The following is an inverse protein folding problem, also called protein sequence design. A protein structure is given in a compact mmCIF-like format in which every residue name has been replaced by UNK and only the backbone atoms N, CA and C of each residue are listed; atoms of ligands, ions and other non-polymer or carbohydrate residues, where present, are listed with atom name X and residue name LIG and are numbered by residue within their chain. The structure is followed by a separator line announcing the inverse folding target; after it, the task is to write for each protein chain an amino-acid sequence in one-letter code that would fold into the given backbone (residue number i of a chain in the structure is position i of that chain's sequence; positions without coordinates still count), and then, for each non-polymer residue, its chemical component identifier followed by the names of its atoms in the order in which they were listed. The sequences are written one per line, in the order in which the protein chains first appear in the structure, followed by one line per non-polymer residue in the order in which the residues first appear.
data_IF_372377236153
#
_entry.id   IF_372377236153
#
_cell.length_a   1.000
_cell.length_b   1.000
_cell.length_c   1.000
_cell.angle_alpha   90.00
_cell.angle_beta   90.00
_cell.angle_gamma   90.00
#
_symmetry.space_group_name_H-M   'P 1'
#
loop_
_entity.id
_entity.type
_entity.pdbx_description
1 polymer ?
#
# COMPACT_ATOMS: atom_id res chain seq x y z
N UNK A 1 66.77 -18.41 75.59
CA UNK A 1 66.07 -19.50 74.97
C UNK A 1 65.49 -18.93 74.25
N UNK A 2 65.72 -19.29 72.72
CA UNK A 2 64.45 -19.36 71.58
C UNK A 2 64.52 -18.23 71.08
N UNK A 3 64.47 -17.20 70.17
CA UNK A 3 63.86 -16.39 69.39
C UNK A 3 62.44 -16.89 68.36
N UNK A 4 61.91 -16.45 68.78
CA UNK A 4 60.57 -16.80 67.09
C UNK A 4 60.68 -16.16 66.06
N UNK A 5 60.81 -16.66 64.74
CA UNK A 5 61.38 -16.05 63.77
C UNK A 5 59.91 -15.42 63.64
N UNK A 6 59.14 -14.53 63.20
CA UNK A 6 57.39 -14.71 62.31
C UNK A 6 58.36 -14.52 60.71
N UNK A 7 57.74 -15.23 59.64
CA UNK A 7 58.26 -15.01 58.13
C UNK A 7 56.90 -13.91 58.12
N UNK A 8 58.22 -12.65 57.43
CA UNK A 8 57.24 -11.51 57.00
C UNK A 8 56.65 -11.67 55.29
N UNK A 9 55.75 -12.39 55.33
CA UNK A 9 55.51 -11.78 53.59
C UNK A 9 55.18 -10.68 53.32
N UNK A 10 56.57 -10.50 52.40
CA UNK A 10 56.70 -9.39 51.09
C UNK A 10 55.44 -9.19 50.36
N UNK A 11 54.18 -8.48 50.64
CA UNK A 11 53.59 -8.29 49.62
C UNK A 11 54.36 -7.51 48.23
N UNK A 12 54.80 -8.33 46.98
CA UNK A 12 54.88 -7.95 46.21
C UNK A 12 54.14 -6.80 45.42
N UNK A 13 54.12 -5.52 45.48
CA UNK A 13 53.36 -4.47 44.97
C UNK A 13 54.37 -4.37 43.34
N UNK A 14 53.81 -5.05 42.55
CA UNK A 14 53.71 -5.05 41.26
C UNK A 14 53.10 -3.84 40.95
N UNK A 15 54.04 -2.46 40.60
CA UNK A 15 53.09 -1.67 39.89
C UNK A 15 53.40 -2.09 38.45
N UNK A 16 51.95 -1.69 37.66
CA UNK A 16 51.56 -1.66 36.07
C UNK A 16 52.55 -1.02 35.54
N UNK A 17 53.46 -1.92 34.79
CA UNK A 17 54.37 -0.73 33.55
C UNK A 17 53.23 -0.07 32.69
N UNK A 18 53.79 0.99 31.83
CA UNK A 18 53.32 1.43 30.99
C UNK A 18 52.81 0.88 29.69
N UNK A 19 53.72 0.10 29.20
CA UNK A 19 53.13 -1.18 28.66
C UNK A 19 52.41 -2.15 28.57
N UNK A 20 51.94 -2.09 29.81
CA UNK A 20 50.64 -3.24 30.07
C UNK A 20 49.69 -2.35 30.04
N UNK A 21 49.60 -1.47 30.45
CA UNK A 21 48.04 -0.26 30.40
C UNK A 21 48.11 0.20 28.93
N UNK A 22 49.00 0.40 28.30
CA UNK A 22 49.15 0.45 26.52
C UNK A 22 48.37 -0.67 26.00
N UNK A 23 48.93 -1.41 26.38
CA UNK A 23 48.38 -3.21 25.77
C UNK A 23 46.77 -3.06 26.34
N UNK A 24 46.46 -2.50 27.14
CA UNK A 24 44.83 -2.98 27.95
C UNK A 24 44.43 -1.80 27.14
N UNK A 25 44.59 -0.88 27.07
CA UNK A 25 44.13 0.46 26.19
C UNK A 25 43.48 -0.18 24.90
N UNK A 26 44.37 -0.89 24.02
CA UNK A 26 44.59 -1.01 23.15
C UNK A 26 43.33 -2.46 22.41
N UNK A 27 43.21 -3.08 23.77
CA UNK A 27 42.23 -4.46 23.61
C UNK A 27 40.64 -3.95 23.96
N UNK A 28 41.02 -3.16 25.15
CA UNK A 28 39.45 -2.27 24.98
C UNK A 28 38.75 -1.68 24.00
N UNK A 29 39.81 -0.71 23.38
CA UNK A 29 39.39 -0.10 22.09
C UNK A 29 38.94 -1.12 21.00
N UNK A 30 39.63 -2.36 20.76
CA UNK A 30 39.15 -3.35 19.83
C UNK A 30 38.34 -4.07 19.94
N UNK A 31 37.84 -4.30 21.70
CA UNK A 31 36.77 -4.96 21.97
C UNK A 31 35.20 -3.75 22.08
N UNK A 32 35.81 -3.01 22.06
CA UNK A 32 34.72 -1.42 21.94
C UNK A 32 34.36 -1.37 20.46
N UNK A 33 35.01 -1.29 19.37
CA UNK A 33 34.82 -1.34 18.29
C UNK A 33 34.18 -2.27 17.69
N UNK A 34 34.79 -3.65 18.22
CA UNK A 34 33.96 -4.78 17.72
C UNK A 34 32.30 -4.86 18.52
N UNK A 35 32.53 -4.55 19.70
CA UNK A 35 30.57 -4.45 19.89
C UNK A 35 30.24 -3.70 19.12
N UNK A 36 30.42 -2.29 19.15
CA UNK A 36 29.86 -1.01 18.24
C UNK A 36 29.40 -1.50 17.03
N UNK A 37 30.07 -2.30 16.19
CA UNK A 37 30.26 -2.91 14.98
C UNK A 37 29.33 -4.46 14.71
N UNK A 38 28.84 -4.78 15.81
CA UNK A 38 28.02 -5.82 15.68
C UNK A 38 26.46 -5.27 16.18
N UNK A 39 26.92 -3.88 17.31
CA UNK A 39 25.16 -3.29 17.68
C UNK A 39 24.62 -2.74 16.30
N UNK A 40 25.42 -1.99 15.29
CA UNK A 40 25.04 -1.43 14.16
C UNK A 40 24.43 -2.03 13.04
N UNK A 41 25.21 -3.36 13.21
CA UNK A 41 24.70 -4.35 12.04
C UNK A 41 23.12 -5.43 12.74
N UNK A 42 23.01 -5.29 13.87
CA UNK A 42 21.94 -5.33 15.31
C UNK A 42 20.94 -4.24 14.76
N UNK A 43 21.30 -3.04 14.68
CA UNK A 43 20.48 -2.10 14.37
C UNK A 43 19.75 -2.00 13.20
N UNK A 44 20.49 -1.87 11.92
CA UNK A 44 20.52 -1.73 10.98
C UNK A 44 19.40 -3.19 10.26
N UNK A 45 19.79 -4.09 11.09
CA UNK A 45 18.70 -5.70 10.82
C UNK A 45 17.47 -5.68 11.39
N UNK A 46 17.55 -5.00 12.20
CA UNK A 46 15.58 -4.47 12.93
C UNK A 46 15.32 -3.60 12.77
N UNK A 47 15.78 -2.23 11.68
CA UNK A 47 15.12 -0.99 10.77
C UNK A 47 14.64 -1.58 9.88
N UNK A 48 15.52 -2.99 8.79
CA UNK A 48 15.45 -3.00 7.59
C UNK A 48 14.25 -4.40 7.75
N UNK A 49 13.79 -4.69 8.93
CA UNK A 49 12.92 -5.93 9.27
C UNK A 49 11.49 -5.43 9.49
N UNK A 50 11.64 -3.92 10.41
CA UNK A 50 10.23 -3.28 10.63
C UNK A 50 9.89 -3.07 9.18
N UNK A 51 10.39 -1.95 8.28
CA UNK A 51 10.20 -1.47 6.85
C UNK A 51 9.76 -2.99 6.27
N UNK A 52 10.37 -3.74 5.94
CA UNK A 52 9.54 -4.67 5.30
C UNK A 52 7.87 -5.63 5.98
N UNK A 53 8.32 -5.36 6.80
CA UNK A 53 7.11 -6.41 7.56
C UNK A 53 5.91 -4.87 7.45
N UNK A 54 6.18 -3.55 7.63
CA UNK A 54 5.46 -2.49 7.20
C UNK A 54 4.78 -2.29 5.66
N UNK A 55 5.79 -2.62 5.03
CA UNK A 55 5.18 -2.52 3.32
C UNK A 55 4.44 -3.77 2.79
N UNK A 56 4.81 -4.94 3.63
CA UNK A 56 4.06 -6.21 3.61
C UNK A 56 2.46 -6.43 3.86
N UNK A 57 2.26 -5.23 5.01
CA UNK A 57 0.90 -5.62 5.31
C UNK A 57 0.15 -4.04 4.56
N UNK A 58 1.04 -3.33 4.21
CA UNK A 58 0.28 -2.28 3.30
C UNK A 58 -0.21 -2.71 2.01
N UNK A 59 1.30 -3.46 1.05
CA UNK A 59 0.56 -4.56 0.13
C UNK A 59 -0.78 -5.40 0.17
N UNK A 60 -0.70 -6.05 1.28
CA UNK A 60 -1.96 -7.08 1.39
C UNK A 60 -3.08 -6.27 1.96
N UNK A 61 -2.84 -5.20 2.51
CA UNK A 61 -4.45 -4.21 2.68
C UNK A 61 -4.49 -3.86 1.36
N UNK A 62 -3.66 -3.09 0.45
CA UNK A 62 -3.86 -2.76 -1.17
C UNK A 62 -4.92 -3.88 -1.39
N UNK A 63 -3.88 -5.01 -1.75
CA UNK A 63 -4.95 -5.93 -2.91
C UNK A 63 -5.82 -6.04 -1.98
N UNK A 64 -6.57 -6.12 -0.43
CA UNK A 64 -7.71 -6.75 -0.17
C UNK A 64 -8.69 -6.03 -0.81
N UNK A 65 -8.28 -4.24 -0.50
CA UNK A 65 -9.03 -3.16 -1.08
C UNK A 65 -9.45 -3.25 -2.05
N UNK A 66 -8.46 -3.19 -3.18
CA UNK A 66 -9.15 -3.66 -4.55
C UNK A 66 -9.56 -4.62 -4.96
N UNK A 67 -9.78 -5.80 -4.27
CA UNK A 67 -10.48 -6.81 -4.43
C UNK A 67 -11.65 -6.44 -3.84
N UNK A 68 -11.73 -5.32 -2.60
CA UNK A 68 -13.25 -5.39 -2.48
C UNK A 68 -14.09 -4.48 -3.22
N UNK A 69 -13.12 -3.92 -4.29
CA UNK A 69 -14.03 -3.41 -5.67
C UNK A 69 -13.91 -4.33 -6.88
N UNK A 70 -12.99 -4.97 -7.04
CA UNK A 70 -12.90 -5.15 -8.52
C UNK A 70 -14.23 -7.15 -8.30
N UNK A 71 -14.34 -7.85 -7.22
CA UNK A 71 -14.76 -8.67 -7.09
C UNK A 71 -16.27 -9.02 -7.18
N UNK A 72 -16.78 -8.30 -6.59
CA UNK A 72 -18.06 -7.84 -6.60
C UNK A 72 -18.50 -6.80 -8.40
N UNK A 73 -17.39 -6.70 -8.71
CA UNK A 73 -18.56 -5.58 -10.12
C UNK A 73 -18.88 -6.51 -11.00
N UNK A 74 -19.43 -6.35 -11.75
CA UNK A 74 -20.05 -7.01 -12.89
C UNK A 74 -19.91 -7.11 -14.10
N UNK A 75 -18.67 -5.82 -14.46
CA UNK A 75 -17.92 -5.81 -15.81
C UNK A 75 -17.23 -4.47 -15.98
N UNK A 76 -16.09 -4.57 -16.56
CA UNK A 76 -15.39 -3.67 -16.86
C UNK A 76 -15.99 -2.78 -17.75
N UNK A 77 -16.15 -0.84 -17.74
CA UNK A 77 -16.98 -0.32 -18.46
C UNK A 77 -16.12 0.57 -19.52
N UNK A 78 -14.91 0.61 -19.10
CA UNK A 78 -13.61 1.65 -20.03
C UNK A 78 -12.33 0.57 -19.04
N UNK A 79 -11.20 0.84 -20.10
CA UNK A 79 -10.33 0.76 -19.41
C UNK A 79 -9.34 1.86 -20.29
N UNK A 80 -8.65 2.84 -19.15
CA UNK A 80 -7.40 3.65 -20.04
C UNK A 80 -6.16 4.12 -19.22
N UNK A 81 -5.26 3.02 -19.78
CA UNK A 81 -4.11 3.06 -18.66
C UNK A 81 -4.37 2.48 -17.02
N UNK A 82 -4.15 3.56 -16.36
CA UNK A 82 -4.02 2.95 -14.88
C UNK A 82 -5.47 3.31 -14.50
N UNK A 83 -6.67 4.07 -15.45
CA UNK A 83 -7.79 4.06 -15.22
C UNK A 83 -8.76 3.08 -15.49
N UNK A 84 -9.76 2.61 -14.17
CA UNK A 84 -10.48 1.51 -14.58
C UNK A 84 -12.06 2.33 -14.50
N UNK A 85 -12.88 1.72 -15.17
CA UNK A 85 -14.41 2.41 -14.89
C UNK A 85 -14.90 0.95 -14.66
N UNK A 86 -15.53 0.70 -13.25
CA UNK A 86 -16.25 -0.67 -13.36
C UNK A 86 -17.61 -0.39 -12.91
N UNK A 87 -19.01 -1.49 -13.67
CA UNK A 87 -20.29 -1.40 -13.27
C UNK A 87 -20.27 -2.10 -11.92
N UNK A 88 -20.38 -1.47 -10.57
CA UNK A 88 -20.41 -2.07 -9.57
C UNK A 88 -21.19 -3.25 -8.81
N UNK A 89 -22.22 -2.90 -8.88
CA UNK A 89 -23.73 -4.15 -8.90
C UNK A 89 -24.99 -3.03 -9.58
N UNK A 90 -25.45 -4.33 -10.37
CA UNK A 90 -27.08 -3.13 -10.47
C UNK A 90 -28.01 -3.85 -9.34
N UNK A 91 -28.08 -2.49 -8.13
CA UNK A 91 -28.87 -2.51 -7.04
C UNK A 91 -30.32 -1.93 -7.25
N UNK A 92 -30.48 -1.29 -8.26
CA UNK A 92 -31.56 -0.74 -9.20
C UNK A 92 -32.56 -2.11 -9.95
N UNK A 93 -32.03 -3.69 -10.06
CA UNK A 93 -32.24 -4.26 -10.95
C UNK A 93 -32.63 -3.65 -12.43
N UNK A 94 -32.16 -3.27 -12.89
CA UNK A 94 -32.78 -2.41 -14.16
C UNK A 94 -31.97 -3.71 -15.93
N UNK A 95 -31.06 -4.12 -15.30
CA UNK A 95 -29.99 -4.31 -15.98
C UNK A 95 -28.68 -3.71 -17.13
N UNK A 96 -28.98 -2.47 -16.75
CA UNK A 96 -28.77 -1.00 -17.34
C UNK A 96 -27.78 -0.39 -16.24
N UNK A 97 -27.02 0.12 -16.88
CA UNK A 97 -25.94 1.38 -15.54
C UNK A 97 -26.37 2.54 -15.29
N UNK A 98 -26.22 2.45 -13.96
CA UNK A 98 -27.05 4.03 -13.42
C UNK A 98 -25.88 4.27 -12.42
N UNK A 99 -26.18 5.56 -12.50
CA UNK A 99 -24.64 6.64 -12.24
C UNK A 99 -23.80 6.37 -10.54
N UNK A 100 -25.06 5.98 -9.47
CA UNK A 100 -24.60 5.23 -8.43
C UNK A 100 -23.50 4.06 -8.51
N UNK A 101 -23.76 3.32 -9.18
CA UNK A 101 -23.10 2.03 -9.69
C UNK A 101 -21.97 2.04 -10.29
N UNK A 102 -21.69 3.26 -10.53
CA UNK A 102 -20.39 3.61 -11.57
C UNK A 102 -19.16 3.41 -10.03
N UNK A 103 -17.81 3.20 -10.64
CA UNK A 103 -17.09 3.02 -9.46
C UNK A 103 -15.81 3.62 -10.71
N UNK A 104 -15.51 4.59 -10.58
CA UNK A 104 -13.60 5.23 -10.99
C UNK A 104 -12.62 4.80 -10.32
N UNK A 105 -11.62 3.69 -10.48
CA UNK A 105 -10.55 3.82 -9.85
C UNK A 105 -9.31 4.30 -10.98
N UNK A 106 -8.83 5.70 -10.48
CA UNK A 106 -7.59 6.37 -10.98
C UNK A 106 -6.82 6.26 -9.93
N UNK A 107 -5.62 6.43 -10.74
CA UNK A 107 -4.01 6.29 -10.13
C UNK A 107 -3.30 8.31 -10.32
N UNK A 108 -3.62 8.76 -9.23
CA UNK A 108 -2.73 10.05 -9.31
C UNK A 108 -1.36 10.09 -8.87
N UNK A 109 -0.41 10.49 -9.76
CA UNK A 109 0.79 10.24 -9.76
C UNK A 109 1.84 11.36 -9.11
N UNK A 110 0.49 12.46 -8.86
CA UNK A 110 1.21 13.81 -8.10
C UNK A 110 1.73 13.58 -6.55
N UNK A 111 0.13 12.79 -6.08
CA UNK A 111 -0.18 12.51 -4.67
C UNK A 111 0.13 10.96 -4.36
N UNK A 112 0.74 10.32 -5.36
CA UNK A 112 1.19 8.93 -5.97
C UNK A 112 0.04 7.81 -4.55
N UNK A 113 -1.65 8.17 -4.71
CA UNK A 113 -2.60 7.66 -4.37
C UNK A 113 -3.42 7.25 -5.74
N UNK A 114 -3.61 5.62 -5.25
CA UNK A 114 -4.90 4.97 -6.07
C UNK A 114 -5.91 5.22 -5.13
N UNK A 115 -7.28 5.85 -5.81
CA UNK A 115 -8.57 5.83 -5.37
C UNK A 115 -9.62 5.94 -5.94
N UNK A 116 -10.46 5.57 -5.68
CA UNK A 116 -12.38 5.19 -6.37
C UNK A 116 -12.75 6.13 -6.12
N UNK A 117 -13.57 6.65 -7.06
CA UNK A 117 -14.51 7.80 -6.88
C UNK A 117 -15.50 6.87 -7.31
N UNK A 118 -16.82 7.60 -6.30
CA UNK A 118 -18.57 6.98 -6.79
C UNK A 118 -19.47 8.49 -6.48
N UNK A 119 -20.48 7.86 -7.30
CA UNK A 119 -21.93 9.17 -7.08
C UNK A 119 -22.57 8.80 -5.65
N UNK A 120 -22.31 9.63 -5.15
CA UNK A 120 -23.48 9.67 -3.37
C UNK A 120 -23.73 11.06 -3.56
N UNK A 121 -25.31 10.55 -3.58
CA UNK A 121 -26.60 11.62 -3.02
C UNK A 121 -26.51 12.07 -1.96
N UNK A 122 -26.78 13.43 -1.59
CA UNK A 122 -26.79 13.95 -0.12
C UNK A 122 -28.03 13.11 0.76
N UNK A 123 -27.72 13.09 2.23
CA UNK A 123 -28.81 12.63 2.79
C UNK A 123 -30.18 13.19 2.68
N UNK A 124 -29.89 14.20 3.00
CA UNK A 124 -31.40 14.85 2.57
C UNK A 124 -32.01 14.88 1.64
N UNK A 125 -31.89 14.31 0.30
CA UNK A 125 -32.57 13.90 -0.78
C UNK A 125 -33.67 13.07 -0.34
N UNK A 126 -34.90 13.22 -0.87
CA UNK A 126 -36.01 12.69 -1.61
C UNK A 126 -35.55 11.36 -2.08
N UNK A 127 -36.32 10.35 -2.30
CA UNK A 127 -36.24 8.98 -2.94
C UNK A 127 -36.66 9.40 -4.62
N UNK A 128 -37.17 10.40 -4.89
CA UNK A 128 -37.68 10.99 -5.96
C UNK A 128 -37.05 11.75 -7.01
N UNK A 129 -35.64 12.59 -5.79
CA UNK A 129 -34.78 13.34 -6.18
C UNK A 129 -33.64 12.38 -6.66
N UNK A 130 -33.21 11.40 -5.82
CA UNK A 130 -32.36 10.57 -6.51
C UNK A 130 -32.54 10.03 -7.38
N UNK A 131 -33.95 9.30 -7.86
CA UNK A 131 -34.43 8.74 -8.93
C UNK A 131 -34.40 9.69 -10.25
N UNK A 132 -34.56 10.87 -10.05
CA UNK A 132 -34.29 11.89 -11.28
C UNK A 132 -33.00 12.35 -11.85
N UNK A 133 -31.84 11.78 -10.58
CA UNK A 133 -30.41 12.31 -10.75
C UNK A 133 -29.98 11.15 -10.97
N UNK A 134 -30.07 9.77 -10.22
CA UNK A 134 -29.52 8.80 -10.80
C UNK A 134 -29.90 8.30 -12.20
N UNK A 135 -29.66 8.92 -13.56
CA UNK A 135 -29.41 8.25 -14.45
C UNK A 135 -28.87 7.31 -15.10
N UNK A 136 -29.64 6.31 -16.08
CA UNK A 136 -28.96 5.08 -16.75
C UNK A 136 -28.13 6.16 -18.28
N UNK A 137 -27.02 5.02 -18.10
CA UNK A 137 -26.15 5.18 -19.33
C UNK A 137 -26.12 4.67 -19.75
N UNK A 138 -25.89 4.61 -21.16
CA UNK A 138 -25.33 3.61 -22.36
C UNK A 138 -23.85 3.27 -22.07
N UNK A 139 -23.70 1.87 -22.31
CA UNK A 139 -22.54 1.05 -21.57
C UNK A 139 -20.96 1.88 -22.77
N UNK A 140 -21.88 2.38 -23.73
CA UNK A 140 -20.82 3.28 -25.03
C UNK A 140 -20.32 4.51 -24.34
N UNK A 141 -20.93 5.21 -23.19
CA UNK A 141 -21.01 6.71 -22.83
C UNK A 141 -19.40 6.97 -22.65
N UNK A 142 -19.50 8.27 -22.78
CA UNK A 142 -17.99 8.88 -22.16
C UNK A 142 -18.12 9.22 -20.15
N UNK A 143 -17.55 8.22 -20.02
CA UNK A 143 -17.43 7.84 -18.39
C UNK A 143 -16.51 8.53 -18.13
N UNK A 144 -15.58 9.49 -18.73
CA UNK A 144 -15.07 10.83 -18.50
C UNK A 144 -15.69 11.92 -18.14
N UNK A 145 -16.72 12.09 -19.47
CA UNK A 145 -17.43 13.06 -18.85
C UNK A 145 -18.75 13.13 -18.07
N UNK A 146 -19.06 12.24 -17.91
CA UNK A 146 -20.21 11.90 -16.59
C UNK A 146 -19.16 11.60 -15.29
N UNK A 147 -18.33 11.12 -15.11
CA UNK A 147 -17.36 11.92 -13.69
C UNK A 147 -17.36 13.17 -13.51
N UNK A 148 -17.17 13.81 -14.74
CA UNK A 148 -16.80 15.51 -14.48
C UNK A 148 -18.13 16.11 -14.20
N UNK A 149 -19.22 15.77 -14.88
CA UNK A 149 -20.68 16.27 -14.66
C UNK A 149 -21.07 15.93 -12.81
N UNK A 150 -20.85 14.88 -12.52
CA UNK A 150 -21.03 14.96 -11.00
C UNK A 150 -20.13 15.64 -10.10
N UNK A 151 -19.06 15.45 -10.31
CA UNK A 151 -17.98 16.37 -10.09
C UNK A 151 -18.01 18.05 -9.61
N UNK A 152 -18.87 18.51 -10.80
CA UNK A 152 -18.88 19.59 -10.89
C UNK A 152 -20.34 20.37 -10.19
N UNK A 153 -20.99 18.97 -9.32
CA UNK A 153 -21.80 19.06 -8.87
C UNK A 153 -22.08 19.02 -7.22
N UNK A 154 -20.95 18.53 -6.67
CA UNK A 154 -20.37 17.84 -5.33
C UNK A 154 -21.29 16.74 -5.31
N UNK A 155 -21.53 16.20 -6.46
CA UNK A 155 -21.95 14.74 -6.16
C UNK A 155 -21.07 13.62 -6.14
N UNK A 156 -20.09 13.60 -6.18
CA UNK A 156 -18.57 12.42 -6.21
C UNK A 156 -18.22 12.40 -4.68
N UNK A 157 -17.87 11.58 -4.39
CA UNK A 157 -17.38 10.79 -2.93
C UNK A 157 -15.92 10.65 -3.82
N UNK A 158 -15.07 10.23 -3.02
CA UNK A 158 -13.61 9.58 -3.15
C UNK A 158 -13.40 9.08 -2.10
N UNK A 159 -12.24 7.88 -2.35
CA UNK A 159 -12.00 7.10 -1.21
C UNK A 159 -10.42 6.50 -1.88
N UNK A 160 -9.34 7.17 -0.90
CA UNK A 160 -8.08 6.48 -1.11
C UNK A 160 -7.97 5.02 -0.94
N UNK A 161 -7.71 4.22 -2.13
CA UNK A 161 -7.44 2.27 -1.63
C UNK A 161 -6.05 2.28 -1.71
N UNK A 162 -5.35 2.94 -1.87
CA UNK A 162 -3.46 2.95 -1.44
C UNK A 162 -3.21 3.48 -1.76
N UNK A 163 -2.08 4.51 -0.64
CA UNK A 163 -1.55 5.36 -0.81
C UNK A 163 0.57 5.24 -0.73
N UNK A 164 0.99 6.11 -1.11
CA UNK A 164 2.55 6.10 -0.91
C UNK A 164 3.11 5.39 -2.20
N UNK A 165 2.39 5.73 -2.86
CA UNK A 165 2.70 4.68 -4.97
C UNK A 165 3.47 5.30 -5.66
N UNK A 166 4.60 5.02 -6.34
CA UNK A 166 5.48 5.49 -7.08
C UNK A 166 5.19 5.46 -8.50
N UNK A 167 4.52 4.44 -9.12
CA UNK A 167 3.85 4.21 -9.95
C UNK A 167 2.87 3.20 -9.89
N UNK A 168 1.43 2.96 -11.25
CA UNK A 168 0.79 2.08 -11.19
C UNK A 168 0.74 1.44 -12.05
N UNK A 169 0.62 0.24 -12.76
CA UNK A 169 0.13 -0.24 -14.12
C UNK A 169 -1.01 -1.10 -13.88
N UNK A 170 -2.03 -1.10 -15.05
CA UNK A 170 -2.93 -2.27 -14.75
C UNK A 170 -2.95 -2.57 -16.48
N UNK A 171 -2.98 -4.32 -15.86
CA UNK A 171 -2.89 -5.04 -17.34
C UNK A 171 -4.68 -6.03 -17.44
N UNK A 172 -4.89 -6.28 -18.37
CA UNK A 172 -6.28 -7.00 -18.60
C UNK A 172 -6.03 -8.16 -19.79
N UNK A 173 -6.98 -9.61 -19.29
CA UNK A 173 -6.59 -10.16 -19.86
C UNK A 173 -7.16 -10.10 -21.20
N UNK A 174 -8.25 -9.19 -21.37
CA UNK A 174 -8.91 -8.94 -22.98
C UNK A 174 -8.71 -7.49 -23.08
N UNK A 175 -8.59 -6.97 -24.47
CA UNK A 175 -8.84 -5.44 -24.82
C UNK A 175 -9.90 -5.40 -25.16
N UNK A 176 -11.11 -6.18 -25.44
CA UNK A 176 -12.37 -5.06 -25.37
C UNK A 176 -12.90 -5.10 -23.58
N UNK A 177 -13.14 -3.96 -22.89
CA UNK A 177 -13.41 -3.95 -21.52
C UNK A 177 -14.36 -4.87 -21.39
N UNK A 178 -15.49 -5.00 -22.44
CA UNK A 178 -16.99 -6.29 -22.16
C UNK A 178 -16.17 -7.75 -21.70
N UNK A 179 -15.45 -7.68 -22.26
CA UNK A 179 -14.80 -9.27 -22.24
C UNK A 179 -12.91 -9.50 -21.67
N UNK A 180 -13.38 -8.08 -20.68
CA UNK A 180 -12.12 -8.51 -19.53
C UNK A 180 -12.72 -9.16 -18.24
N UNK A 181 -11.85 -10.50 -17.70
CA UNK A 181 -12.58 -11.04 -16.59
C UNK A 181 -10.85 -10.91 -15.77
N UNK A 182 -10.08 -10.74 -15.83
CA UNK A 182 -9.25 -10.67 -15.17
C UNK A 182 -8.18 -9.13 -15.11
N UNK A 183 -8.29 -8.47 -14.08
CA UNK A 183 -7.66 -7.36 -13.77
C UNK A 183 -6.57 -7.65 -12.59
N UNK A 184 -5.41 -7.11 -13.53
CA UNK A 184 -3.90 -6.89 -12.19
C UNK A 184 -2.73 -5.95 -12.42
N UNK A 185 -3.52 -5.38 -11.39
CA UNK A 185 -2.35 -4.16 -10.86
C UNK A 185 -1.21 -4.31 -10.16
N UNK A 186 -0.08 -3.62 -10.76
CA UNK A 186 0.85 -4.09 -10.87
C UNK A 186 1.31 -2.38 -10.06
N UNK A 187 1.67 -2.25 -8.48
CA UNK A 187 1.69 -1.31 -7.68
C UNK A 187 3.46 -0.83 -7.19
N UNK A 188 4.17 0.12 -7.38
CA UNK A 188 4.99 0.48 -6.91
C UNK A 188 5.08 0.95 -6.05
N UNK A 189 5.27 0.62 -4.57
CA UNK A 189 5.53 1.54 -3.33
C UNK A 189 6.72 2.77 -3.36
N UNK A 190 6.44 3.27 -2.81
CA UNK A 190 7.79 4.53 -2.19
C UNK A 190 8.33 3.59 -1.34
N UNK A 191 9.41 3.11 -1.75
CA UNK A 191 10.55 2.68 0.09
C UNK A 191 12.04 3.12 -0.63
N UNK A 192 12.57 3.11 0.55
CA UNK A 192 13.91 3.34 0.70
C UNK A 192 14.76 2.01 0.96
N UNK A 193 15.56 1.64 0.42
CA UNK A 193 16.79 2.01 -0.50
C UNK A 193 16.07 1.75 -2.25
N UNK A 194 15.15 0.63 -2.11
CA UNK A 194 14.49 0.42 -3.42
C UNK A 194 13.06 0.57 -3.87
N UNK A 195 12.65 0.86 -4.79
CA UNK A 195 11.06 0.82 -4.61
C UNK A 195 10.32 -1.01 -4.51
N UNK A 196 9.52 -0.74 -3.99
CA UNK A 196 8.77 -2.51 -3.77
C UNK A 196 7.41 -2.79 -4.37
N UNK A 197 7.51 -3.58 -5.33
CA UNK A 197 6.56 -3.94 -6.22
C UNK A 197 5.69 -5.22 -5.55
N UNK A 198 4.03 -4.90 -5.67
CA UNK A 198 3.30 -5.80 -5.65
C UNK A 198 2.30 -5.78 -6.86
N UNK A 199 2.01 -6.91 -6.79
CA UNK A 199 0.84 -7.16 -7.72
C UNK A 199 -0.65 -7.42 -6.67
N UNK A 200 -1.54 -6.87 -7.89
CA UNK A 200 -3.12 -7.24 -7.16
C UNK A 200 -3.48 -7.60 -7.88
N UNK A 201 -3.78 -9.04 -7.93
CA UNK A 201 -4.89 -9.24 -9.52
C UNK A 201 -6.25 -9.91 -8.74
N UNK A 202 -7.47 -9.03 -9.57
CA UNK A 202 -8.96 -9.63 -9.08
C UNK A 202 -9.60 -9.61 -10.20
N UNK A 203 -10.57 -10.96 -9.96
CA UNK A 203 -11.23 -11.77 -11.20
C UNK A 203 -12.79 -10.80 -11.31
N UNK A 204 -12.91 -10.68 -12.00
CA UNK A 204 -14.89 -10.12 -12.29
C UNK A 204 -15.63 -11.45 -12.21
N UNK A 205 -16.17 -12.22 -11.41
CA UNK A 205 -17.04 -14.21 -11.00
C UNK A 205 -18.41 -13.33 -11.50
N UNK A 206 -18.74 -12.40 -11.76
CA UNK A 206 -20.14 -12.35 -12.67
C UNK A 206 -19.71 -11.56 -13.49
N UNK A 207 -19.40 -11.57 -14.53
CA UNK A 207 -19.37 -11.08 -15.51
C UNK A 207 -20.54 -11.09 -16.33
N UNK A 208 -20.94 -9.92 -16.27
CA UNK A 208 -22.47 -9.83 -16.59
C UNK A 208 -22.49 -8.12 -17.45
N UNK A 209 -22.70 -8.01 -18.87
CA UNK A 209 -22.84 -6.90 -19.54
C UNK A 209 -24.44 -6.22 -19.51
N UNK A 210 -24.33 -5.12 -19.30
CA UNK A 210 -25.67 -4.23 -19.60
C UNK A 210 -26.33 -4.59 -20.61
N UNK A 211 -27.76 -4.56 -20.70
CA UNK A 211 -28.93 -4.93 -21.54
C UNK A 211 -28.85 -3.17 -21.72
N UNK A 212 -29.56 -3.27 -23.14
CA UNK A 212 -29.60 -2.34 -23.38
C UNK A 212 -31.03 -2.01 -24.45
#
# INVERSE_FOLDING_TARGET
MKSSHHPSHAKHRRGLSLLELMLAITITALVGAAIAGMLNAVAVGVDTRRDNRSMMVRSSLAQARLNAYIAPARCVLDQRGPQIVLWFNDQKKSETVHASEIRWLEYDRTEGTLSVSYVSFPEHWSQLEVDQEDREFPSDSDWGRIKNSYASRGLLNELTLVDGLDDVTVTADATDPFEIRLLTYRLWFVAAPEPFETLASGAIRHHRLPQY
#
